data_IF_336498750502
#
_entry.id   IF_336498750502
#
_cell.length_a   1.000
_cell.length_b   1.000
_cell.length_c   1.000
_cell.angle_alpha   90.00
_cell.angle_beta   90.00
_cell.angle_gamma   90.00
#
_symmetry.space_group_name_H-M   'P 1'
#
loop_
_entity.id
_entity.type
_entity.pdbx_description
1 polymer ?
#
# COMPACT_ATOMS: atom_id res chain seq x y z
N UNK A 1 -18.70 16.05 1.18
CA UNK A 1 -17.20 15.23 1.95
C UNK A 1 -16.02 16.00 1.24
N UNK A 2 -14.99 16.71 2.49
CA UNK A 2 -13.92 17.78 2.02
C UNK A 2 -12.88 16.52 1.21
N UNK A 3 -12.85 16.96 -0.08
CA UNK A 3 -11.90 16.19 -1.03
C UNK A 3 -10.20 16.16 -0.27
N UNK A 4 -9.89 17.09 -0.10
CA UNK A 4 -8.81 17.64 0.90
C UNK A 4 -8.03 16.44 2.04
N UNK A 5 -9.17 15.99 2.97
CA UNK A 5 -9.38 15.17 3.92
C UNK A 5 -9.21 13.29 3.39
N UNK A 6 -10.02 13.32 2.58
CA UNK A 6 -9.64 12.03 1.92
C UNK A 6 -8.06 11.45 1.54
N UNK A 7 -7.65 12.59 0.97
CA UNK A 7 -6.52 12.78 -0.16
C UNK A 7 -5.45 12.24 0.83
N UNK A 8 -5.46 13.13 2.25
CA UNK A 8 -4.77 12.86 3.56
C UNK A 8 -4.53 11.80 4.26
N UNK A 9 -6.20 11.24 4.17
CA UNK A 9 -5.99 9.26 4.55
C UNK A 9 -5.85 8.47 3.74
N UNK A 10 -5.69 8.89 2.30
CA UNK A 10 -5.18 7.70 1.52
C UNK A 10 -4.05 8.26 1.27
N UNK A 11 -3.27 8.75 1.71
CA UNK A 11 -1.78 9.04 1.78
C UNK A 11 -1.16 8.24 2.64
N UNK A 12 -1.60 8.81 3.95
CA UNK A 12 -1.08 8.50 5.22
C UNK A 12 -1.35 6.70 5.20
N UNK A 13 -2.37 6.17 4.69
CA UNK A 13 -2.31 4.63 4.51
C UNK A 13 -1.22 4.09 3.54
N UNK A 14 -1.14 4.18 2.56
CA UNK A 14 -0.20 4.58 1.78
C UNK A 14 1.22 4.53 2.44
N UNK A 15 1.42 5.50 2.95
CA UNK A 15 2.72 5.83 3.50
C UNK A 15 2.69 4.74 4.40
N UNK A 16 1.93 4.08 5.08
CA UNK A 16 1.68 3.24 6.26
C UNK A 16 2.15 1.80 5.82
N UNK A 17 1.25 1.85 4.55
CA UNK A 17 1.86 0.44 3.54
C UNK A 17 3.20 0.05 3.26
N UNK A 18 3.67 0.80 2.50
CA UNK A 18 5.00 1.15 1.94
C UNK A 18 5.91 0.86 3.21
N UNK A 19 5.99 1.61 4.39
CA UNK A 19 6.71 1.08 5.36
C UNK A 19 6.64 -0.34 5.90
N UNK A 20 5.34 -0.78 5.69
CA UNK A 20 5.26 -2.09 6.78
C UNK A 20 5.71 -3.03 5.08
N UNK A 21 6.13 -2.79 4.05
CA UNK A 21 6.51 -3.91 2.96
C UNK A 21 8.01 -3.71 2.99
N UNK A 22 8.45 -2.60 3.35
CA UNK A 22 10.08 -2.38 3.02
C UNK A 22 10.31 -3.16 4.59
N UNK A 23 9.44 -2.95 5.62
CA UNK A 23 10.01 -3.75 6.65
C UNK A 23 9.98 -5.01 6.72
N UNK A 24 8.80 -5.71 5.94
CA UNK A 24 8.90 -7.29 5.82
C UNK A 24 10.10 -7.65 4.93
N UNK A 25 10.35 -6.94 4.10
CA UNK A 25 11.38 -7.38 2.86
C UNK A 25 12.46 -7.45 3.42
N UNK A 26 12.74 -6.68 4.50
CA UNK A 26 14.29 -6.62 5.35
C UNK A 26 14.29 -7.62 6.23
N UNK A 27 13.37 -8.25 6.79
CA UNK A 27 12.62 -9.29 7.27
C UNK A 27 12.97 -10.65 7.07
N UNK A 28 13.15 -10.52 5.69
CA UNK A 28 13.51 -12.05 4.77
C UNK A 28 14.12 -11.89 3.92
N UNK A 29 15.01 -10.55 3.89
CA UNK A 29 16.60 -10.46 3.27
C UNK A 29 17.47 -11.84 3.30
N UNK A 30 17.63 -12.33 4.48
CA UNK A 30 18.42 -13.35 4.84
C UNK A 30 18.07 -14.70 5.31
N UNK A 31 16.83 -15.25 4.44
CA UNK A 31 15.88 -16.27 4.22
C UNK A 31 16.57 -16.88 3.21
N UNK A 32 16.59 -18.21 3.23
CA UNK A 32 16.82 -19.25 2.15
C UNK A 32 15.89 -19.40 1.30
N UNK A 33 14.81 -19.04 1.68
CA UNK A 33 13.67 -19.46 0.70
C UNK A 33 12.99 -18.28 -0.06
N UNK A 34 13.33 -18.32 -1.66
CA UNK A 34 13.44 -17.33 -2.61
C UNK A 34 12.27 -16.93 -3.44
N UNK A 35 11.20 -17.83 -3.53
CA UNK A 35 9.45 -17.37 -3.04
C UNK A 35 9.07 -16.06 -1.94
N UNK A 36 9.80 -16.30 -1.05
CA UNK A 36 9.25 -15.41 0.16
C UNK A 36 10.36 -14.66 0.21
N UNK A 37 11.24 -14.14 -0.57
CA UNK A 37 12.13 -12.52 -0.41
C UNK A 37 11.53 -12.39 -1.70
N UNK A 38 11.11 -12.98 -3.29
CA UNK A 38 10.22 -12.26 -4.35
C UNK A 38 8.95 -11.65 -3.81
N UNK A 39 8.45 -12.46 -2.96
CA UNK A 39 6.96 -12.01 -2.61
C UNK A 39 7.19 -10.63 -1.63
N UNK A 40 8.05 -10.72 -0.92
CA UNK A 40 8.05 -9.65 -0.48
C UNK A 40 8.56 -8.20 -0.93
N UNK A 41 9.77 -8.22 -1.66
CA UNK A 41 10.15 -7.16 -2.98
C UNK A 41 9.22 -6.93 -3.85
N UNK A 42 8.17 -8.18 -4.39
CA UNK A 42 7.33 -7.52 -5.44
C UNK A 42 5.96 -6.57 -4.25
N UNK A 43 5.97 -6.95 -2.87
CA UNK A 43 5.17 -5.85 -1.87
C UNK A 43 5.48 -4.26 -2.09
N UNK A 44 7.25 -4.20 -2.05
CA UNK A 44 7.57 -2.82 -2.01
C UNK A 44 7.54 -2.56 -3.04
N UNK A 45 7.68 -2.97 -4.28
CA UNK A 45 7.63 -2.34 -5.34
C UNK A 45 6.44 -1.63 -5.39
N UNK A 46 5.23 -2.84 -5.36
CA UNK A 46 3.97 -2.46 -6.07
C UNK A 46 3.16 -1.34 -4.86
N UNK A 47 3.75 -1.43 -3.65
CA UNK A 47 3.88 0.15 -2.90
C UNK A 47 4.06 1.37 -2.90
N UNK A 48 5.50 1.19 -3.92
CA UNK A 48 5.90 2.27 -4.38
C UNK A 48 5.17 2.77 -5.98
N UNK A 49 4.66 2.02 -6.75
CA UNK A 49 3.68 2.34 -7.99
C UNK A 49 2.55 2.68 -7.32
N UNK A 50 1.88 2.06 -6.63
CA UNK A 50 0.77 2.85 -5.99
C UNK A 50 1.14 4.60 -4.89
N UNK A 51 1.54 4.66 -5.01
CA UNK A 51 2.33 5.95 -4.39
C UNK A 51 2.39 7.01 -5.10
N UNK A 52 3.12 5.93 -6.57
CA UNK A 52 3.68 6.94 -7.81
C UNK A 52 2.36 7.44 -8.33
N UNK A 53 1.78 6.92 -8.92
CA UNK A 53 0.07 6.57 -9.13
C UNK A 53 -0.56 7.57 -8.66
N UNK A 54 -0.89 7.84 -6.91
CA UNK A 54 -1.35 8.67 -5.98
C UNK A 54 -0.99 9.91 -6.37
N UNK A 55 0.41 10.22 -6.85
CA UNK A 55 1.17 11.53 -6.78
C UNK A 55 0.89 11.61 -8.62
N UNK A 56 0.80 10.74 -9.65
CA UNK A 56 0.59 11.29 -10.92
C UNK A 56 -0.86 11.45 -11.34
N UNK A 57 -1.64 10.81 -10.20
CA UNK A 57 -3.14 11.69 -10.82
C UNK A 57 -3.64 12.62 -10.23
N UNK A 58 -4.17 13.52 -11.09
CA UNK A 58 -4.91 14.72 -10.83
C UNK A 58 -6.34 14.58 -10.00
N UNK A 59 -7.07 13.59 -9.97
CA UNK A 59 -8.02 13.30 -9.74
C UNK A 59 -8.11 11.70 -8.44
N UNK A 60 -8.60 12.40 -7.43
CA UNK A 60 -8.46 11.76 -6.71
C UNK A 60 -9.23 10.65 -6.01
N UNK A 61 -10.93 10.92 -6.49
CA UNK A 61 -11.75 10.15 -6.09
C UNK A 61 -11.99 8.89 -6.64
N UNK A 62 -11.14 8.34 -7.38
CA UNK A 62 -11.38 7.39 -8.48
C UNK A 62 -10.21 6.52 -7.95
N UNK A 63 -9.54 6.71 -6.98
CA UNK A 63 -8.43 5.52 -6.67
C UNK A 63 -9.01 4.08 -6.02
N UNK A 64 -10.00 3.77 -5.76
CA UNK A 64 -10.93 2.81 -5.25
C UNK A 64 -11.11 1.84 -6.31
N UNK A 65 -11.85 2.43 -7.75
CA UNK A 65 -12.05 1.75 -8.69
C UNK A 65 -10.50 1.73 -9.47
N UNK A 66 -9.49 2.33 -9.30
CA UNK A 66 -8.20 1.70 -10.26
C UNK A 66 -8.04 0.29 -8.77
N UNK A 67 -7.65 0.60 -7.83
CA UNK A 67 -7.67 -0.52 -6.92
C UNK A 67 -8.32 -1.93 -7.09
N UNK A 68 -9.87 -1.85 -7.71
CA UNK A 68 -10.34 -2.80 -7.98
C UNK A 68 -9.68 -3.51 -9.55
N UNK A 69 -9.64 -2.53 -10.45
CA UNK A 69 -9.11 -3.12 -11.85
C UNK A 69 -7.86 -3.63 -12.17
N UNK A 70 -6.84 -3.17 -10.59
CA UNK A 70 -5.32 -3.59 -10.47
C UNK A 70 -5.85 -5.38 -10.18
N UNK A 71 -6.87 -5.10 -9.07
CA UNK A 71 -7.43 -6.53 -8.10
C UNK A 71 -7.39 -7.93 -9.68
N UNK A 72 -8.40 -7.15 -10.45
CA UNK A 72 -8.46 -7.86 -11.70
C UNK A 72 -7.52 -8.13 -12.64
N UNK A 73 -6.88 -7.31 -13.20
CA UNK A 73 -5.79 -7.40 -13.89
C UNK A 73 -4.85 -8.41 -13.56
N UNK A 74 -4.37 -8.41 -12.12
CA UNK A 74 -3.24 -9.16 -11.71
C UNK A 74 -3.68 -10.57 -11.45
N UNK A 75 -5.47 -10.45 -11.46
CA UNK A 75 -5.88 -11.83 -11.30
C UNK A 75 -6.01 -12.49 -12.51
N UNK A 76 -6.47 -12.00 -13.66
CA UNK A 76 -6.22 -12.48 -15.18
C UNK A 76 -4.55 -12.40 -15.43
N UNK A 77 -3.55 -11.91 -15.07
CA UNK A 77 -2.33 -12.52 -15.37
C UNK A 77 -1.78 -13.60 -14.25
N UNK A 78 -2.18 -13.63 -13.04
CA UNK A 78 -1.71 -14.86 -12.76
C UNK A 78 -2.67 -16.19 -12.94
N UNK A 79 -4.03 -16.01 -13.97
CA UNK A 79 -4.26 -17.57 -14.39
C UNK A 79 -3.54 -17.68 -15.99
N UNK A 80 -2.94 -16.40 -16.68
CA UNK A 80 -1.64 -16.56 -17.29
C UNK A 80 -0.62 -17.16 -17.05
N UNK A 81 0.00 -16.65 -16.16
CA UNK A 81 1.27 -17.40 -15.45
C UNK A 81 1.08 -18.56 -15.20
N UNK A 82 -0.21 -19.45 -14.38
CA UNK A 82 -0.17 -20.21 -14.09
C UNK A 82 -0.41 -21.29 -15.34
N UNK A 83 -1.52 -21.23 -16.22
CA UNK A 83 -1.42 -22.17 -17.62
C UNK A 83 0.37 -22.10 -18.07
N UNK A 84 1.59 -21.38 -18.17
CA UNK A 84 2.65 -21.21 -18.64
C UNK A 84 3.18 -21.64 -17.40
N UNK A 85 2.87 -22.45 -16.33
CA UNK A 85 3.98 -22.90 -15.55
C UNK A 85 5.07 -21.17 -14.97
N UNK A 86 4.71 -20.06 -15.18
CA UNK A 86 5.64 -19.19 -14.54
C UNK A 86 5.31 -18.64 -13.40
N UNK A 87 6.27 -19.41 -12.22
CA UNK A 87 6.29 -19.31 -10.92
C UNK A 87 6.19 -18.35 -10.60
N UNK A 88 7.44 -17.25 -11.16
CA UNK A 88 7.87 -16.40 -10.57
C UNK A 88 6.60 -14.89 -10.90
N UNK A 89 6.23 -15.09 -11.73
CA UNK A 89 4.74 -14.22 -12.21
C UNK A 89 3.40 -14.52 -11.76
N UNK A 90 3.37 -15.68 -11.09
CA UNK A 90 2.79 -16.25 -9.93
C UNK A 90 3.04 -15.61 -8.99
N UNK A 91 3.91 -15.65 -8.33
CA UNK A 91 4.12 -14.95 -7.26
C UNK A 91 4.23 -13.45 -7.13
N UNK A 92 4.36 -13.18 -8.07
CA UNK A 92 4.66 -11.52 -8.16
C UNK A 92 3.33 -10.76 -8.15
N UNK A 93 2.12 -11.58 -9.42
CA UNK A 93 0.69 -10.80 -9.15
C UNK A 93 0.04 -11.09 -7.66
N UNK A 94 0.44 -12.55 -7.29
CA UNK A 94 -0.63 -12.95 -6.26
C UNK A 94 0.33 -11.17 -4.83
N UNK A 95 1.32 -11.18 -5.02
CA UNK A 95 1.82 -10.09 -4.09
C UNK A 95 1.04 -8.74 -3.71
N UNK A 96 0.99 -8.68 -5.62
CA UNK A 96 0.22 -7.24 -5.60
C UNK A 96 -1.18 -7.21 -5.45
N UNK A 97 -1.85 -8.35 -5.75
CA UNK A 97 -3.07 -8.34 -5.49
C UNK A 97 -3.63 -8.49 -3.89
N UNK A 98 -2.44 -9.46 -2.97
CA UNK A 98 -2.96 -8.82 -1.69
C UNK A 98 -2.91 -7.93 -1.38
N UNK A 99 -1.94 -7.23 -1.70
CA UNK A 99 -1.64 -5.54 -1.47
C UNK A 99 -2.92 -4.64 -1.72
N UNK A 100 -3.20 -4.75 -3.01
CA UNK A 100 -4.37 -3.84 -3.38
C UNK A 100 -5.47 -4.06 -2.42
N UNK A 101 -6.02 -5.26 -2.52
CA UNK A 101 -7.60 -5.98 -1.46
C UNK A 101 -6.92 -5.23 0.13
N UNK A 102 -5.38 -5.32 0.79
CA UNK A 102 -5.17 -4.82 2.00
C UNK A 102 -5.57 -3.43 1.97
N UNK A 103 -5.27 -2.63 1.28
CA UNK A 103 -5.22 -1.35 1.13
C UNK A 103 -6.81 -0.82 0.67
N UNK A 104 -7.75 -1.53 0.06
CA UNK A 104 -9.08 -1.32 0.07
C UNK A 104 -9.93 -1.64 1.32
N UNK A 105 -9.20 -2.70 1.84
CA UNK A 105 -10.32 -3.33 3.41
C UNK A 105 -9.47 -1.95 4.26
N UNK A 106 -8.24 -1.70 3.97
CA UNK A 106 -7.79 -0.43 5.37
C UNK A 106 -8.87 0.75 4.79
N UNK A 107 -9.10 1.33 3.95
CA UNK A 107 -9.84 2.10 3.29
C UNK A 107 -10.89 2.37 3.75
N UNK A 108 -11.58 1.30 3.41
CA UNK A 108 -13.14 1.01 3.69
C UNK A 108 -13.64 0.67 5.38
N UNK A 109 -12.33 0.43 6.21
CA UNK A 109 -12.33 0.12 8.32
C UNK A 109 -12.80 1.46 8.22
N UNK A 110 -14.83 1.42 8.76
CA UNK A 110 -14.70 2.49 9.50
C UNK A 110 -13.75 2.90 10.97
N UNK A 111 -13.51 1.98 11.48
CA UNK A 111 -12.84 2.72 12.81
C UNK A 111 -11.10 2.37 12.77
N UNK A 112 -10.58 2.44 11.92
CA UNK A 112 -9.46 2.75 11.17
C UNK A 112 -9.68 4.23 10.82
N UNK A 113 -10.40 4.58 9.95
CA UNK A 113 -10.95 5.61 9.53
C UNK A 113 -10.99 6.73 11.09
N UNK A 114 -11.85 6.61 11.74
CA UNK A 114 -12.33 7.33 12.30
C UNK A 114 -10.85 7.96 13.24
N UNK A 115 -10.22 6.89 13.27
CA UNK A 115 -8.19 7.03 14.25
C UNK A 115 -7.60 7.53 13.53
N UNK A 116 -7.36 7.66 11.73
CA UNK A 116 -6.60 8.19 11.56
C UNK A 116 -7.40 9.82 10.98
N UNK A 117 -8.54 10.05 11.07
CA UNK A 117 -9.27 11.37 11.07
C UNK A 117 -8.89 11.72 12.48
N UNK A 118 -9.09 10.99 13.53
CA UNK A 118 -8.69 12.15 14.79
C UNK A 118 -7.05 12.65 14.67
N UNK A 119 -6.22 11.88 14.24
CA UNK A 119 -4.94 12.16 14.07
C UNK A 119 -4.51 13.79 13.12
N UNK A 120 -5.33 13.81 12.00
CA UNK A 120 -5.23 15.11 11.54
C UNK A 120 -6.06 15.71 11.91
N UNK A 121 -6.91 15.65 13.09
CA UNK A 121 -7.93 16.55 13.59
C UNK A 121 -7.29 17.67 14.78
N UNK A 122 -5.97 16.35 15.68
CA UNK A 122 -5.21 17.18 16.02
C UNK A 122 -4.07 17.72 15.83
N UNK A 123 -3.85 19.35 16.16
CA UNK A 123 -3.14 20.13 16.06
C UNK A 123 -1.53 19.37 16.29
N UNK A 124 -0.76 19.20 15.51
CA UNK A 124 1.11 18.69 15.53
C UNK A 124 1.36 19.54 17.16
N UNK A 125 1.19 18.69 18.25
CA UNK A 125 2.39 19.74 19.03
C UNK A 125 3.48 20.09 18.77
N UNK A 126 3.64 21.19 18.07
CA UNK A 126 5.06 21.45 18.02
C UNK A 126 5.64 22.52 19.28
N UNK A 127 5.72 21.30 20.56
CA UNK A 127 6.66 21.73 21.20
C UNK A 127 8.18 21.57 20.97
N UNK A 128 8.80 22.64 20.44
CA UNK A 128 10.08 23.02 20.39
C UNK A 128 10.81 22.72 22.14
N UNK A 129 11.27 21.67 22.01
CA UNK A 129 12.30 21.17 23.67
C UNK A 129 12.77 22.39 24.05
N UNK A 130 12.72 23.53 25.29
CA UNK A 130 13.07 24.27 25.45
C UNK A 130 14.91 23.88 25.83
N UNK A 131 15.51 25.01 25.13
CA UNK A 131 16.99 24.70 25.46
C UNK A 131 16.89 24.90 26.51
N UNK A 132 17.70 23.75 27.03
CA UNK A 132 18.80 23.76 28.30
C UNK A 132 20.56 23.87 28.22
N UNK A 133 20.70 25.35 28.63
CA UNK A 133 21.82 26.17 28.73
C UNK A 133 22.97 24.79 29.14
#
# INVERSE_FOLDING_TARGET
MDIAREDRLLSMELGTLSKESIRRSQSVEEDDNEPRKLFAFAQVIGARDLLQYLVDSEEWSDFGEFLEAIIETEESRYREAWENDDRQTMIITMAHRRQCSRLVRRLTDPRRRQSLLAQLDSPAECEPSPSQS
#
